data_IF_205443619889
#
_entry.id   IF_205443619889
#
_cell.length_a   1.000
_cell.length_b   1.000
_cell.length_c   1.000
_cell.angle_alpha   90.00
_cell.angle_beta   90.00
_cell.angle_gamma   90.00
#
_symmetry.space_group_name_H-M   'P 1'
#
loop_
_entity.id
_entity.type
_entity.pdbx_description
1 polymer ?
#
# COMPACT_ATOMS: atom_id res chain seq x y z
N UNK A 1 19.88 -8.91 5.97
CA UNK A 1 19.78 -9.01 4.56
C UNK A 1 18.81 -10.13 4.74
N UNK A 2 17.69 -10.35 5.39
CA UNK A 2 16.76 -10.85 5.44
C UNK A 2 14.98 -10.37 6.02
N UNK A 3 14.46 -9.24 5.20
CA UNK A 3 13.34 -9.18 5.94
C UNK A 3 12.17 -8.27 4.56
N UNK A 4 13.06 -7.98 3.06
CA UNK A 4 12.11 -7.76 2.28
C UNK A 4 11.36 -8.83 1.41
N UNK A 5 11.76 -10.27 1.59
CA UNK A 5 10.31 -11.36 1.44
C UNK A 5 9.69 -11.42 1.79
N UNK A 6 9.45 -11.22 2.75
CA UNK A 6 8.64 -11.78 4.21
C UNK A 6 6.78 -10.63 3.85
N UNK A 7 7.45 -9.45 3.84
CA UNK A 7 6.19 -8.31 3.86
C UNK A 7 5.57 -8.19 2.25
N UNK A 8 6.23 -9.01 1.41
CA UNK A 8 5.58 -9.22 -0.21
C UNK A 8 5.12 -10.04 -0.14
N UNK A 9 5.47 -11.51 0.34
CA UNK A 9 4.93 -12.47 0.33
C UNK A 9 3.46 -12.22 1.06
N UNK A 10 3.48 -12.09 2.35
CA UNK A 10 2.41 -11.55 3.44
C UNK A 10 1.51 -10.57 2.78
N UNK A 11 2.06 -9.80 1.99
CA UNK A 11 0.83 -8.64 0.99
C UNK A 11 0.60 -9.80 0.03
N UNK A 12 1.01 -10.32 -0.89
CA UNK A 12 0.59 -11.65 -1.73
C UNK A 12 -0.39 -12.56 -1.51
N UNK A 13 -0.03 -13.28 -0.13
CA UNK A 13 -0.89 -14.33 0.06
C UNK A 13 -1.55 -14.19 1.32
N UNK A 14 -1.10 -12.71 2.18
CA UNK A 14 -1.89 -13.12 3.42
C UNK A 14 -3.41 -12.67 3.69
N UNK A 15 -3.89 -12.04 2.02
CA UNK A 15 -5.91 -12.00 1.91
C UNK A 15 -6.66 -13.09 3.09
N UNK A 16 -7.19 -12.84 3.22
CA UNK A 16 -8.79 -14.15 3.70
C UNK A 16 -8.28 -15.58 2.93
N UNK A 17 -8.68 -15.16 1.57
CA UNK A 17 -8.68 -16.34 0.82
C UNK A 17 -7.25 -17.08 0.30
N UNK A 18 -6.16 -16.74 0.75
CA UNK A 18 -4.86 -16.55 0.10
C UNK A 18 -4.50 -16.10 -0.84
N UNK A 19 -5.23 -14.91 -1.24
CA UNK A 19 -4.57 -13.80 -2.50
C UNK A 19 -4.40 -12.75 -1.86
N UNK A 20 -3.90 -11.45 -2.55
CA UNK A 20 -3.17 -10.26 -1.74
C UNK A 20 -4.21 -9.58 -1.02
N UNK A 21 -3.33 -8.68 -0.39
CA UNK A 21 -4.68 -8.06 0.97
C UNK A 21 -4.69 -6.73 0.18
N UNK A 22 -5.68 -6.76 -0.05
CA UNK A 22 -6.96 -5.61 -0.71
C UNK A 22 -6.80 -4.67 0.54
N UNK A 23 -6.23 -2.89 0.40
CA UNK A 23 -6.23 -2.17 1.72
C UNK A 23 -7.67 -1.12 0.74
N UNK A 24 -8.74 -0.62 1.92
CA UNK A 24 -9.36 0.25 1.60
C UNK A 24 -8.36 1.68 1.79
N UNK A 25 -9.24 2.70 1.15
CA UNK A 25 -8.38 4.13 0.88
C UNK A 25 -7.89 5.03 2.51
N UNK A 26 -8.94 4.60 3.22
CA UNK A 26 -8.79 4.61 4.87
C UNK A 26 -7.56 3.88 5.37
N UNK A 27 -6.88 2.78 4.97
CA UNK A 27 -6.03 2.03 5.51
C UNK A 27 -4.97 2.58 4.63
N UNK A 28 -4.68 2.74 3.34
CA UNK A 28 -3.77 3.67 3.18
C UNK A 28 -3.26 4.78 3.44
N UNK A 29 -4.03 5.83 3.56
CA UNK A 29 -4.06 6.92 4.25
C UNK A 29 -3.17 6.85 5.60
N UNK A 30 -4.17 5.63 6.14
CA UNK A 30 -3.00 5.51 7.70
C UNK A 30 -1.76 4.97 7.68
N UNK A 31 -1.78 4.25 6.88
CA UNK A 31 -0.06 3.52 6.28
C UNK A 31 0.46 4.85 6.17
N UNK A 32 -0.05 5.57 5.17
CA UNK A 32 0.65 7.04 4.41
C UNK A 32 1.15 7.99 6.03
N UNK A 33 0.33 7.85 6.49
CA UNK A 33 0.68 8.85 7.95
C UNK A 33 1.62 8.22 8.65
N UNK A 34 1.64 6.84 9.01
CA UNK A 34 2.89 6.11 9.58
C UNK A 34 4.12 6.66 9.26
N UNK A 35 4.23 6.59 8.10
CA UNK A 35 5.70 6.98 6.90
C UNK A 35 5.81 8.79 6.91
N UNK A 36 5.11 9.64 7.61
CA UNK A 36 5.36 10.91 8.12
C UNK A 36 5.27 11.19 6.19
N UNK A 37 4.23 10.57 5.53
CA UNK A 37 2.69 11.53 4.55
C UNK A 37 1.75 12.07 4.99
N UNK A 38 1.82 13.19 5.49
CA UNK A 38 0.48 14.35 6.37
C UNK A 38 -0.69 14.59 5.78
N UNK A 39 0.05 14.92 4.59
CA UNK A 39 -0.95 16.11 3.66
C UNK A 39 -1.46 15.69 2.85
N UNK A 40 -2.52 15.64 2.44
CA UNK A 40 -3.81 15.16 1.09
C UNK A 40 -2.81 15.28 0.03
N UNK A 41 -1.84 16.37 -0.44
CA UNK A 41 -0.58 16.46 -1.51
C UNK A 41 -0.20 15.44 -1.91
N UNK A 42 0.67 15.01 -0.76
CA UNK A 42 0.98 13.68 -0.78
C UNK A 42 0.20 12.21 -0.81
N UNK A 43 -0.81 12.11 -0.28
CA UNK A 43 -1.52 11.31 -0.53
C UNK A 43 -2.16 11.25 -1.58
N UNK A 44 -2.01 12.13 -2.57
CA UNK A 44 -2.78 12.60 -4.15
C UNK A 44 -1.22 11.93 -4.40
N UNK A 45 -0.48 12.42 -4.63
CA UNK A 45 0.97 12.11 -5.02
C UNK A 45 1.19 10.63 -4.96
N UNK A 46 0.72 9.92 -4.32
CA UNK A 46 0.96 8.42 -4.05
C UNK A 46 -0.04 7.69 -5.37
N UNK A 47 -1.45 8.25 -5.12
CA UNK A 47 -2.72 7.72 -5.56
C UNK A 47 -2.19 7.95 -7.25
N UNK A 48 -1.11 9.16 -7.45
CA UNK A 48 -1.02 9.12 -8.80
C UNK A 48 -0.18 8.35 -9.63
N UNK A 49 0.94 8.25 -9.25
CA UNK A 49 2.47 7.28 -9.67
C UNK A 49 2.13 6.05 -9.42
N UNK A 50 0.70 5.38 -8.54
CA UNK A 50 0.65 4.05 -8.55
C UNK A 50 -0.37 3.56 -9.11
N UNK A 51 -1.32 4.76 -10.30
CA UNK A 51 -1.92 4.81 -11.31
C UNK A 51 -3.44 3.80 -10.00
N UNK A 52 -3.51 4.38 -8.96
CA UNK A 52 -5.07 4.10 -8.71
C UNK A 52 -5.66 5.63 -7.77
N UNK A 53 -5.88 6.30 -8.89
CA UNK A 53 -6.58 7.42 -8.66
C UNK A 53 -8.39 7.14 -9.05
N UNK A 54 -8.26 5.92 -10.03
CA UNK A 54 -9.69 6.26 -10.41
C UNK A 54 -10.24 4.92 -9.88
N UNK A 55 -9.57 3.87 -9.13
CA UNK A 55 -10.26 2.66 -8.14
C UNK A 55 -10.40 2.32 -7.18
N UNK A 56 -11.20 1.45 -6.44
CA UNK A 56 -11.46 1.34 -4.80
C UNK A 56 -10.51 -0.34 -4.43
N UNK A 57 -9.64 -0.48 -5.41
CA UNK A 57 -9.09 -1.26 -4.40
C UNK A 57 -7.37 -0.94 -4.81
N UNK A 58 -6.65 -1.44 -3.43
CA UNK A 58 -5.44 -0.75 -3.32
C UNK A 58 -4.64 -1.79 -2.72
N UNK A 59 -3.89 -2.76 -3.56
CA UNK A 59 -3.21 -3.70 -2.91
C UNK A 59 -2.00 -3.31 -2.12
N UNK A 60 -1.78 -3.77 -1.21
CA UNK A 60 -0.83 -3.67 0.04
C UNK A 60 0.41 -3.32 -0.63
N UNK A 61 0.54 -4.10 -1.69
CA UNK A 61 2.43 -4.30 -2.15
C UNK A 61 2.63 -2.93 -3.28
N UNK A 62 1.35 -2.49 -3.78
CA UNK A 62 1.71 -1.01 -4.30
C UNK A 62 1.97 -0.01 -3.13
N UNK A 63 1.54 -0.19 -1.88
CA UNK A 63 1.66 1.44 -0.80
C UNK A 63 2.95 0.68 -0.39
N UNK A 64 3.62 -0.65 -0.48
CA UNK A 64 4.66 -1.00 0.14
C UNK A 64 6.14 -0.85 -0.89
N UNK A 65 5.54 -0.81 -1.91
CA UNK A 65 7.09 -0.75 -3.11
C UNK A 65 6.85 1.16 -2.89
N UNK A 66 5.29 1.91 -3.01
CA UNK A 66 5.93 2.92 -2.93
C UNK A 66 6.79 3.97 -1.88
N UNK A 67 6.48 2.56 -0.86
CA UNK A 67 7.63 3.70 0.39
C UNK A 67 8.81 2.82 0.52
N UNK A 68 9.22 2.43 -0.55
CA UNK A 68 10.25 1.11 -0.94
C UNK A 68 10.63 0.59 0.44
N UNK A 69 9.35 0.05 0.75
CA UNK A 69 9.94 -1.53 1.42
C UNK A 69 9.79 -2.60 0.44
#
# INVERSE_FOLDING_TARGET
>A
MYEYSDVYDECENGGPDGGPVILTRKQVIRILKQHGHWTPRQWMRFFREAGLTLVNVYPATAVFQWLNY
#
